data_IF_805779846240
#
_entry.id   IF_805779846240
#
_cell.length_a   1.000
_cell.length_b   1.000
_cell.length_c   1.000
_cell.angle_alpha   90.00
_cell.angle_beta   90.00
_cell.angle_gamma   90.00
#
_symmetry.space_group_name_H-M   'P 1'
#
loop_
_entity.id
_entity.type
_entity.pdbx_description
1 polymer ?
#
# COMPACT_ATOMS: atom_id res chain seq x y z
N UNK A 1 -6.73 -10.57 -15.39
CA UNK A 1 -5.85 -10.56 -14.06
C UNK A 1 -5.81 -10.28 -12.96
N UNK A 2 -5.45 -10.63 -11.69
CA UNK A 2 -6.13 -10.39 -10.55
C UNK A 2 -5.61 -8.66 -10.08
N UNK A 3 -6.58 -7.92 -9.75
CA UNK A 3 -6.09 -6.70 -8.76
C UNK A 3 -5.07 -7.44 -7.54
N UNK A 4 -4.42 -6.23 -6.98
CA UNK A 4 -3.53 -6.03 -6.19
C UNK A 4 -3.69 -5.23 -5.58
N UNK A 5 -3.19 -4.91 -4.02
CA UNK A 5 -3.36 -4.10 -3.54
C UNK A 5 -1.99 -3.01 -3.24
N UNK A 6 -1.28 -2.20 -3.35
CA UNK A 6 0.03 -1.68 -2.74
C UNK A 6 -0.39 -0.81 -1.42
N UNK A 7 0.88 -1.21 -0.97
CA UNK A 7 1.07 -0.82 0.43
C UNK A 7 2.51 0.18 0.58
N UNK A 8 2.48 1.16 1.12
CA UNK A 8 3.83 1.95 1.29
C UNK A 8 5.02 1.13 1.30
N UNK A 9 4.91 0.21 1.65
CA UNK A 9 6.11 -1.04 1.66
C UNK A 9 6.91 -1.32 -0.06
N UNK A 10 5.76 -1.08 -0.59
CA UNK A 10 5.94 -2.14 -2.19
C UNK A 10 7.00 -0.42 -2.34
N UNK A 11 6.40 0.73 -2.50
CA UNK A 11 7.03 1.86 -3.31
C UNK A 11 8.43 2.15 -2.39
N UNK A 12 8.50 2.35 -1.04
CA UNK A 12 9.85 2.22 -0.15
C UNK A 12 10.89 1.21 -0.76
N UNK A 13 10.08 0.20 -0.90
CA UNK A 13 11.26 -0.81 -1.60
C UNK A 13 11.77 -0.73 -2.94
N UNK A 14 10.67 -0.14 -4.03
CA UNK A 14 10.99 0.27 -5.53
C UNK A 14 11.90 1.60 -5.54
N UNK A 15 12.18 2.32 -4.48
CA UNK A 15 12.81 3.41 -4.44
C UNK A 15 14.63 3.16 -3.53
N UNK A 16 14.30 2.08 -2.96
CA UNK A 16 15.91 1.56 -1.96
C UNK A 16 16.38 0.34 -2.78
N UNK A 17 18.07 0.37 -3.23
CA UNK A 17 18.37 -0.61 -4.03
C UNK A 17 18.45 -1.28 -2.68
N UNK A 18 18.94 -1.17 -1.29
CA UNK A 18 19.06 -1.48 -0.24
C UNK A 18 18.55 -2.22 0.46
N UNK A 19 16.97 -1.99 0.10
CA UNK A 19 15.80 -3.51 0.60
C UNK A 19 15.98 -4.03 0.61
N UNK A 20 15.86 -4.81 1.20
CA UNK A 20 15.76 -6.54 1.42
C UNK A 20 14.51 -6.93 0.26
N UNK A 21 13.75 -6.31 0.12
CA UNK A 21 12.73 -7.14 -0.63
C UNK A 21 12.63 -5.87 -2.53
N UNK A 22 13.56 -5.22 -2.33
CA UNK A 22 14.03 -4.36 -3.66
C UNK A 22 14.11 -5.00 -5.03
N UNK A 23 14.51 -6.23 -4.57
CA UNK A 23 14.75 -6.98 -6.22
C UNK A 23 12.92 -7.59 -6.66
N UNK A 24 12.37 -8.15 -5.44
CA UNK A 24 11.05 -8.85 -5.76
C UNK A 24 9.86 -7.53 -6.16
N UNK A 25 10.44 -6.40 -5.45
CA UNK A 25 9.40 -5.35 -6.29
C UNK A 25 9.91 -4.69 -7.09
N UNK A 26 10.90 -4.67 -7.40
CA UNK A 26 11.32 -4.87 -9.03
C UNK A 26 10.99 -5.67 -10.39
N UNK A 27 10.80 -7.41 -9.84
CA UNK A 27 10.07 -7.88 -10.74
C UNK A 27 9.08 -8.11 -11.11
N UNK A 28 8.25 -7.72 -9.69
CA UNK A 28 6.93 -7.23 -10.16
C UNK A 28 6.35 -6.13 -10.82
N UNK A 29 7.15 -4.84 -10.73
CA UNK A 29 6.88 -3.59 -11.27
C UNK A 29 7.05 -4.39 -12.82
N UNK A 30 8.18 -5.09 -13.19
CA UNK A 30 8.34 -4.80 -14.79
C UNK A 30 7.50 -6.62 -15.76
N UNK A 31 7.08 -7.27 -14.30
CA UNK A 31 6.31 -8.44 -14.99
C UNK A 31 4.85 -8.52 -14.80
N UNK A 32 4.43 -7.10 -13.90
CA UNK A 32 3.04 -7.38 -13.63
C UNK A 32 1.91 -5.96 -14.57
N UNK A 33 1.06 -6.72 -15.33
CA UNK A 33 0.17 -5.93 -16.58
C UNK A 33 -0.75 -5.75 -15.89
N UNK A 34 -1.59 -6.13 -14.61
CA UNK A 34 -2.70 -5.71 -13.90
C UNK A 34 -3.42 -4.86 -13.32
N UNK A 35 -4.57 -4.87 -12.29
CA UNK A 35 -5.13 -3.69 -12.11
C UNK A 35 -4.32 -3.57 -10.70
N UNK A 36 -3.56 -2.05 -10.45
CA UNK A 36 -3.16 -1.55 -8.69
C UNK A 36 -4.00 -0.98 -8.28
N UNK A 37 -4.56 -0.94 -6.76
CA UNK A 37 -5.24 0.04 -6.02
C UNK A 37 -4.53 0.33 -4.89
N UNK A 38 -4.28 1.51 -4.30
CA UNK A 38 -3.95 1.97 -3.46
C UNK A 38 -4.87 3.21 -2.61
N UNK A 39 -4.53 3.94 -1.74
CA UNK A 39 -5.27 4.68 -0.78
C UNK A 39 -4.47 6.05 -0.82
N UNK A 40 -5.17 7.15 -0.68
CA UNK A 40 -4.68 8.66 -0.23
C UNK A 40 -3.76 8.33 0.97
N UNK A 41 -4.27 7.32 2.24
CA UNK A 41 -3.86 7.19 3.74
C UNK A 41 -2.70 6.46 3.06
N UNK A 42 -1.88 5.37 2.30
CA UNK A 42 -0.94 4.95 1.91
C UNK A 42 0.05 5.93 1.24
N UNK A 43 -0.59 6.53 0.30
CA UNK A 43 0.26 7.85 0.11
C UNK A 43 0.60 8.78 0.92
N UNK A 44 0.23 9.52 1.78
CA UNK A 44 0.32 10.05 2.90
C UNK A 44 1.36 9.47 3.98
N UNK A 45 1.41 8.29 4.12
CA UNK A 45 2.73 7.71 5.00
C UNK A 45 3.72 7.50 4.14
N UNK A 46 3.45 7.21 2.57
CA UNK A 46 5.01 7.28 1.91
C UNK A 46 5.62 8.30 2.18
N UNK A 47 4.85 9.56 1.73
CA UNK A 47 5.55 10.85 1.70
C UNK A 47 5.88 11.04 2.89
N UNK A 48 5.23 10.86 4.13
CA UNK A 48 5.86 10.95 5.47
C UNK A 48 7.14 10.60 5.76
N UNK A 49 7.22 9.34 5.30
CA UNK A 49 8.53 7.90 5.25
C UNK A 49 9.39 8.97 4.43
N UNK A 50 9.03 9.86 3.54
CA UNK A 50 10.21 10.30 2.60
C UNK A 50 10.19 11.54 3.25
N UNK A 51 9.88 12.10 4.18
CA UNK A 51 9.96 13.80 4.70
C UNK A 51 11.39 14.50 4.70
N UNK A 52 12.34 14.14 4.95
CA UNK A 52 13.66 14.10 4.90
C UNK A 52 13.80 15.06 3.52
N UNK A 53 15.01 15.89 3.72
CA UNK A 53 15.79 16.86 2.16
C UNK A 53 15.80 15.72 1.45
N UNK A 54 16.77 15.07 1.82
CA UNK A 54 17.38 14.42 0.85
C UNK A 54 16.33 13.53 -0.01
N UNK A 55 14.49 13.09 0.68
CA UNK A 55 14.30 12.29 0.03
C UNK A 55 12.84 12.80 -0.75
N UNK A 56 12.55 13.90 -0.32
CA UNK A 56 11.04 14.18 -0.66
C UNK A 56 11.02 14.47 -1.72
N UNK A 57 12.15 14.87 -2.79
CA UNK A 57 12.06 14.75 -3.70
C UNK A 57 11.59 13.27 -4.56
N UNK A 58 11.54 12.36 -4.13
CA UNK A 58 10.87 11.45 -4.32
C UNK A 58 9.53 10.87 -4.82
N UNK A 59 9.04 11.40 -3.87
CA UNK A 59 7.52 11.45 -4.08
C UNK A 59 6.67 11.71 -5.20
N UNK A 60 6.86 13.09 -5.33
CA UNK A 60 5.79 13.93 -6.60
C UNK A 60 6.25 13.15 -7.98
N UNK A 61 7.49 12.51 -8.20
CA UNK A 61 7.52 12.07 -9.37
C UNK A 61 6.85 10.28 -9.52
N UNK A 62 7.06 9.59 -8.35
CA UNK A 62 6.32 8.27 -8.37
C UNK A 62 5.05 9.04 -8.33
N UNK A 63 4.09 9.74 -7.63
CA UNK A 63 2.89 10.01 -7.91
C UNK A 63 2.64 9.86 -8.90
N UNK A 64 3.24 11.03 -9.81
CA UNK A 64 2.99 11.32 -11.43
C UNK A 64 2.82 9.80 -12.04
N UNK A 65 3.42 8.68 -12.33
CA UNK A 65 4.30 7.74 -12.57
C UNK A 65 3.13 6.41 -12.16
N UNK A 66 2.08 6.96 -10.58
CA UNK A 66 1.03 6.22 -10.53
C UNK A 66 -0.19 6.70 -11.04
N UNK A 67 -0.30 7.97 -11.63
CA UNK A 67 -1.25 8.79 -11.72
C UNK A 67 -1.73 8.49 -13.68
N UNK A 68 -0.31 8.18 -13.87
CA UNK A 68 -0.39 7.84 -15.04
C UNK A 68 -0.77 6.51 -15.65
N UNK A 69 -0.69 5.65 -14.83
CA UNK A 69 -0.70 4.03 -15.09
C UNK A 69 -2.12 4.23 -15.59
N UNK A 70 -3.12 3.58 -16.30
CA UNK A 70 -4.20 3.63 -16.23
C UNK A 70 -4.80 2.40 -15.66
N UNK A 71 -4.12 1.72 -15.22
CA UNK A 71 -4.58 -0.02 -14.80
C UNK A 71 -4.03 0.43 -12.68
N UNK A 72 -4.09 1.91 -12.77
CA UNK A 72 -3.80 1.97 -11.66
C UNK A 72 -4.87 2.56 -10.54
N UNK A 73 -5.61 2.87 -10.01
CA UNK A 73 -6.57 3.32 -8.56
C UNK A 73 -6.00 3.69 -7.15
N UNK A 74 -6.39 5.23 -7.23
CA UNK A 74 -6.29 5.73 -5.92
C UNK A 74 -7.07 5.72 -5.38
N UNK A 75 -8.25 5.04 -3.87
CA UNK A 75 -8.51 4.97 -3.41
C UNK A 75 -8.81 6.39 -2.52
N UNK A 76 -9.58 8.03 -2.75
CA UNK A 76 -9.66 8.84 -2.16
C UNK A 76 -9.72 8.69 -0.47
N UNK A 77 -9.40 10.00 0.26
CA UNK A 77 -9.54 10.16 1.60
C UNK A 77 -10.87 10.18 1.80
N UNK A 78 -11.85 9.18 2.23
CA UNK A 78 -13.43 9.55 2.40
C UNK A 78 -13.55 9.62 4.00
N UNK A 79 -14.52 10.50 4.80
CA UNK A 79 -14.97 10.23 5.58
C UNK A 79 -15.34 8.71 6.22
N UNK A 80 -15.96 8.01 5.05
CA UNK A 80 -16.73 6.77 5.22
C UNK A 80 -15.65 6.01 5.85
N UNK A 81 -14.35 5.54 4.72
CA UNK A 81 -13.42 4.72 4.94
C UNK A 81 -13.27 5.14 6.38
N UNK A 82 -12.46 6.28 6.64
CA UNK A 82 -12.00 6.65 7.77
C UNK A 82 -12.32 5.69 9.06
N UNK A 83 -14.06 6.27 8.93
CA UNK A 83 -14.94 5.72 10.10
C UNK A 83 -14.29 4.28 10.16
N UNK A 84 -14.55 3.02 8.60
CA UNK A 84 -14.90 1.69 8.57
C UNK A 84 -13.20 1.44 8.89
N UNK A 85 -12.27 2.41 9.05
CA UNK A 85 -10.67 2.09 9.60
C UNK A 85 -10.44 2.24 11.04
N UNK A 86 -11.44 3.19 11.84
CA UNK A 86 -11.59 3.12 12.80
C UNK A 86 -12.49 2.07 13.79
N UNK A 87 -13.45 2.05 13.09
CA UNK A 87 -13.98 0.95 13.50
C UNK A 87 -13.08 -0.50 13.48
N UNK A 88 -12.83 -0.80 13.06
CA UNK A 88 -11.80 -1.95 12.49
C UNK A 88 -10.34 -2.12 13.83
N UNK A 89 -10.00 -1.04 13.85
CA UNK A 89 -8.69 -0.70 14.62
C UNK A 89 -9.30 -0.60 15.77
N UNK A 90 -10.38 -0.22 16.74
CA UNK A 90 -10.88 -0.16 17.60
C UNK A 90 -11.24 -2.04 18.25
N UNK A 91 -12.09 -2.79 16.76
CA UNK A 91 -12.40 -4.38 17.44
C UNK A 91 -11.30 -4.88 17.22
N UNK A 92 -9.84 -4.47 16.73
CA UNK A 92 -8.60 -5.06 16.97
C UNK A 92 -7.29 -5.10 17.98
N UNK A 93 -7.72 -4.58 19.16
CA UNK A 93 -7.32 -4.13 20.46
C UNK A 93 -6.19 -5.21 20.68
N UNK A 94 -5.91 -6.25 20.11
CA UNK A 94 -5.07 -7.38 20.06
C UNK A 94 -3.65 -7.40 19.26
N UNK A 95 -3.83 -6.56 18.45
CA UNK A 95 -3.46 -6.03 16.95
C UNK A 95 -2.10 -4.68 17.37
N UNK A 96 -1.18 -4.78 16.32
CA UNK A 96 -0.37 -3.38 16.18
C UNK A 96 -0.49 -2.98 15.19
N UNK A 97 -1.99 -2.87 14.48
CA UNK A 97 -2.19 -2.55 13.16
C UNK A 97 -2.47 -1.07 13.42
N UNK A 98 -1.80 -0.79 12.35
CA UNK A 98 -2.02 1.14 11.90
C UNK A 98 -2.94 1.09 11.35
N UNK A 99 -3.66 2.75 11.80
CA UNK A 99 -5.04 3.00 11.33
C UNK A 99 -4.90 2.68 9.73
N UNK A 100 -3.64 3.38 9.25
CA UNK A 100 -3.76 3.04 7.87
C UNK A 100 -3.97 1.87 7.38
N UNK A 101 -3.56 0.84 7.91
CA UNK A 101 -3.16 -0.88 7.72
C UNK A 101 -4.96 -1.06 7.96
N UNK A 102 -5.61 -0.58 9.09
CA UNK A 102 -6.94 -1.15 9.03
C UNK A 102 -7.86 -0.22 7.46
N UNK A 103 -7.56 0.84 7.33
CA UNK A 103 -7.98 1.31 6.02
C UNK A 103 -8.10 0.69 5.67
N UNK A 104 -6.45 0.29 4.84
CA UNK A 104 -6.45 -0.24 3.45
C UNK A 104 -6.85 -2.52 3.46
N UNK A 105 -7.27 -2.97 4.95
CA UNK A 105 -7.58 -3.80 5.05
C UNK A 105 -9.12 -3.87 4.91
N UNK A 106 -10.27 -2.55 5.26
CA UNK A 106 -11.51 -2.27 4.76
C UNK A 106 -11.58 -2.13 3.29
N UNK A 107 -11.03 -1.28 2.67
CA UNK A 107 -10.38 -1.17 1.13
C UNK A 107 -10.62 -2.95 0.44
N UNK A 108 -9.42 -3.58 0.73
CA UNK A 108 -8.98 -4.68 0.25
C UNK A 108 -10.49 -5.41 0.23
N UNK A 109 -11.00 -5.71 1.62
CA UNK A 109 -12.30 -7.07 2.01
C UNK A 109 -13.16 -6.28 0.66
N UNK A 110 -13.56 -4.78 0.71
CA UNK A 110 -14.30 -4.56 0.03
C UNK A 110 -14.57 -5.08 -1.44
N UNK A 111 -13.64 -4.69 -1.95
CA UNK A 111 -12.86 -4.77 -3.38
C UNK A 111 -13.01 -6.28 -3.41
N UNK A 112 -13.04 -7.46 -2.59
CA UNK A 112 -12.63 -8.64 -2.93
C UNK A 112 -10.93 -8.68 -3.48
N UNK A 113 -10.02 -8.20 -2.98
CA UNK A 113 -8.59 -7.93 -2.94
C UNK A 113 -8.04 -8.86 -1.87
N UNK A 114 -7.49 -10.02 -2.42
CA UNK A 114 -6.54 -10.80 -1.84
C UNK A 114 -5.24 -10.55 -1.42
N UNK A 115 -4.40 -10.24 -2.34
CA UNK A 115 -3.24 -9.73 -2.43
C UNK A 115 -2.63 -8.76 -2.58
N UNK A 116 -1.39 -8.83 -1.87
CA UNK A 116 -0.76 -6.95 -1.66
C UNK A 116 0.43 -6.86 -1.49
N UNK A 117 0.63 -5.76 -2.28
CA UNK A 117 2.05 -5.33 -2.37
C UNK A 117 3.03 -5.26 -1.42
N UNK A 118 3.13 -6.32 -0.25
CA UNK A 118 3.91 -5.61 0.84
C UNK A 118 4.43 -7.01 1.12
N UNK A 119 5.65 -6.64 2.45
CA UNK A 119 6.06 -7.62 3.30
C UNK A 119 5.90 -7.36 4.51
N UNK A 120 4.77 -6.97 5.00
CA UNK A 120 4.59 -6.89 6.31
C UNK A 120 4.13 -7.69 6.44
N UNK A 121 3.86 -8.55 7.92
CA UNK A 121 3.13 -9.65 8.53
C UNK A 121 1.99 -9.15 8.94
N UNK A 122 1.41 -7.86 9.21
CA UNK A 122 0.12 -7.24 9.01
C UNK A 122 -1.02 -7.93 8.86
N UNK A 123 -0.21 -7.68 7.09
CA UNK A 123 -1.58 -8.11 5.80
C UNK A 123 -1.92 -9.48 5.87
N UNK A 124 -1.12 -10.52 6.26
CA UNK A 124 -0.92 -11.93 6.34
C UNK A 124 -1.71 -12.12 8.26
N UNK A 125 -1.94 -11.24 8.84
CA UNK A 125 -2.80 -11.47 10.09
C UNK A 125 -3.88 -10.89 10.00
N UNK A 126 -3.89 -10.34 9.03
CA UNK A 126 -5.70 -9.81 8.46
C UNK A 126 -6.26 -10.95 7.74
N UNK A 127 -5.43 -11.86 7.02
CA UNK A 127 -6.24 -12.60 5.80
C UNK A 127 -5.57 -12.68 4.66
N UNK A 128 -4.78 -11.86 3.84
CA UNK A 128 -4.49 -11.15 3.16
C UNK A 128 -3.19 -11.87 3.12
N UNK A 129 -2.76 -12.12 1.26
CA UNK A 129 -1.12 -12.73 0.71
C UNK A 129 -0.31 -11.75 0.52
N UNK A 130 0.90 -11.62 1.45
CA UNK A 130 2.06 -10.44 1.25
C UNK A 130 2.79 -10.80 0.31
N UNK A 131 2.51 -10.20 -1.18
CA UNK A 131 3.57 -10.82 -2.47
C UNK A 131 5.10 -10.60 -2.34
N UNK A 132 5.43 -9.80 -1.40
CA UNK A 132 7.04 -9.20 -1.33
C UNK A 132 7.73 -9.57 0.15
N UNK A 133 7.01 -10.78 0.51
CA UNK A 133 7.71 -11.50 1.73
C UNK A 133 8.84 -12.82 1.53
#
# INVERSE_FOLDING_TARGET
>A
MRTVFADSFYFFALANPNDPAHARAVAFLKMYAGAIVTTGWVLTELADGWAKPTQRTFFVPMLAKLRANPNARIEPCTDQLLHEGIDLYHRRPDKDWSLTDCISFVVMTKEGITDALTGDKHYEQAGFVALLK
#
